data_IF_563689629373
#
_entry.id   IF_563689629373
#
_cell.length_a   1.000
_cell.length_b   1.000
_cell.length_c   1.000
_cell.angle_alpha   90.00
_cell.angle_beta   90.00
_cell.angle_gamma   90.00
#
_symmetry.space_group_name_H-M   'P 1'
#
loop_
_entity.id
_entity.type
_entity.pdbx_description
1 polymer ?
#
# COMPACT_ATOMS: atom_id res chain seq x y z
N UNK A 1 -19.23 15.82 -12.83
CA UNK A 1 -18.68 15.13 -11.71
C UNK A 1 -17.74 13.77 -12.23
N UNK A 2 -17.95 13.11 -13.72
CA UNK A 2 -17.20 12.24 -13.70
C UNK A 2 -15.84 12.97 -13.95
N UNK A 3 -15.62 13.69 -14.38
CA UNK A 3 -14.18 14.40 -14.57
C UNK A 3 -13.49 14.96 -13.59
N UNK A 4 -13.84 15.17 -12.69
CA UNK A 4 -13.83 15.73 -11.31
C UNK A 4 -12.81 14.41 -10.81
N UNK A 5 -13.95 13.28 -10.48
CA UNK A 5 -13.39 11.47 -10.07
C UNK A 5 -12.64 11.30 -10.47
N UNK A 6 -12.22 10.78 -12.28
CA UNK A 6 -11.05 10.56 -12.29
C UNK A 6 -9.69 11.55 -12.14
N UNK A 7 -9.90 12.46 -12.75
CA UNK A 7 -9.02 14.03 -12.10
C UNK A 7 -8.64 13.25 -10.66
N UNK A 8 -9.15 13.45 -9.56
CA UNK A 8 -9.02 13.43 -8.15
C UNK A 8 -8.33 11.84 -8.12
N UNK A 9 -8.94 11.04 -8.63
CA UNK A 9 -7.99 9.47 -8.57
C UNK A 9 -7.23 9.71 -9.14
N UNK A 10 -6.34 10.39 -10.35
CA UNK A 10 -5.53 10.01 -11.02
C UNK A 10 -4.19 10.83 -9.95
N UNK A 11 -4.52 12.08 -9.76
CA UNK A 11 -3.91 13.20 -8.20
C UNK A 11 -3.33 11.94 -7.36
N UNK A 12 -3.89 11.35 -6.84
CA UNK A 12 -4.13 10.43 -5.98
C UNK A 12 -3.40 9.24 -6.07
N UNK A 13 -3.20 8.37 -6.74
CA UNK A 13 -2.53 7.64 -7.63
C UNK A 13 -1.37 7.93 -8.08
N UNK A 14 -0.93 8.87 -8.63
CA UNK A 14 0.36 9.65 -8.44
C UNK A 14 1.33 10.32 -7.28
N UNK A 15 0.21 10.25 -6.33
CA UNK A 15 0.99 11.08 -4.95
C UNK A 15 1.11 9.40 -4.38
N UNK A 16 0.03 9.03 -4.34
CA UNK A 16 0.75 7.14 -3.62
C UNK A 16 2.17 6.18 -4.76
N UNK A 17 2.18 6.44 -5.90
CA UNK A 17 3.47 5.82 -6.32
C UNK A 17 4.46 7.11 -6.36
N UNK A 18 4.34 8.55 -6.28
CA UNK A 18 5.63 9.04 -6.13
C UNK A 18 6.28 8.45 -4.73
N UNK A 19 5.19 8.30 -3.71
CA UNK A 19 5.60 7.81 -2.85
C UNK A 19 6.57 6.24 -2.19
N UNK A 20 6.14 5.53 -3.15
CA UNK A 20 6.63 4.24 -2.92
C UNK A 20 7.73 3.88 -3.92
N UNK A 21 7.59 5.25 -5.31
CA UNK A 21 9.13 5.24 -5.87
C UNK A 21 10.30 6.04 -4.64
N UNK A 22 10.23 7.09 -3.97
CA UNK A 22 10.84 7.57 -2.97
C UNK A 22 11.25 6.85 -1.86
N UNK A 23 10.16 6.00 -1.87
CA UNK A 23 10.59 4.35 -0.24
C UNK A 23 11.62 3.71 -0.88
N UNK A 24 11.34 3.02 -2.34
CA UNK A 24 12.72 2.46 -2.70
C UNK A 24 13.58 3.12 -3.39
N UNK A 25 13.43 4.13 -4.22
CA UNK A 25 15.29 4.76 -4.18
C UNK A 25 14.53 6.07 -4.10
N UNK A 26 15.79 7.08 -2.88
CA UNK A 26 15.38 8.61 -2.73
C UNK A 26 16.19 9.30 -3.85
N UNK A 27 15.68 9.09 -4.66
CA UNK A 27 16.59 10.10 -6.15
C UNK A 27 15.17 11.34 -6.45
N UNK A 28 15.72 12.35 -6.80
CA UNK A 28 14.69 13.25 -7.56
C UNK A 28 14.76 13.36 -9.16
N UNK A 29 15.83 11.93 -9.63
CA UNK A 29 15.52 11.40 -10.91
C UNK A 29 14.81 10.81 -11.38
N UNK A 30 14.55 9.76 -10.17
CA UNK A 30 13.35 8.37 -10.03
C UNK A 30 11.87 9.00 -10.12
N UNK A 31 11.98 10.06 -9.04
CA UNK A 31 11.13 11.03 -9.01
C UNK A 31 10.57 11.52 -10.67
N UNK A 32 10.84 12.31 -10.98
CA UNK A 32 11.23 12.78 -12.01
C UNK A 32 10.68 12.18 -13.33
N UNK A 33 11.00 11.05 -13.58
CA UNK A 33 11.20 9.97 -14.49
C UNK A 33 9.69 9.07 -13.94
N UNK A 34 9.22 8.99 -12.97
CA UNK A 34 7.69 8.63 -12.24
C UNK A 34 7.26 9.36 -13.34
N UNK A 35 7.22 10.81 -12.96
CA UNK A 35 5.82 12.11 -13.23
C UNK A 35 5.75 11.96 -15.25
N UNK A 36 7.16 11.34 -15.72
CA UNK A 36 7.20 11.80 -17.01
C UNK A 36 6.07 10.47 -17.62
N UNK A 37 6.17 8.91 -17.02
CA UNK A 37 5.71 8.19 -16.78
C UNK A 37 4.09 8.11 -16.66
N UNK A 38 3.87 8.87 -15.82
CA UNK A 38 2.23 8.85 -15.13
C UNK A 38 1.82 10.04 -16.57
N UNK A 39 2.39 10.83 -16.67
CA UNK A 39 1.82 11.77 -17.81
C UNK A 39 1.56 11.05 -19.10
N UNK A 40 2.56 10.32 -19.61
CA UNK A 40 2.58 9.31 -20.62
C UNK A 40 1.46 8.61 -20.76
N UNK A 41 1.38 7.51 -19.40
CA UNK A 41 0.12 6.59 -19.38
C UNK A 41 -1.19 7.47 -19.25
N UNK A 42 -1.59 8.53 -18.83
CA UNK A 42 -2.64 8.76 -18.95
C UNK A 42 -3.13 9.57 -20.26
N UNK A 43 -2.18 9.93 -21.42
CA UNK A 43 -2.06 10.48 -22.51
C UNK A 43 -2.57 9.02 -23.26
N UNK A 44 -1.70 7.73 -23.25
CA UNK A 44 -2.44 6.44 -23.51
C UNK A 44 -3.48 6.05 -23.55
N UNK A 45 -3.51 5.92 -21.76
CA UNK A 45 -5.09 5.64 -21.70
C UNK A 45 -6.71 6.64 -22.31
N UNK A 46 -6.49 7.87 -22.28
CA UNK A 46 -7.23 8.27 -23.68
C UNK A 46 -7.35 7.83 -24.34
N UNK A 47 -6.54 6.97 -25.48
CA UNK A 47 -6.86 6.41 -26.70
C UNK A 47 -7.14 5.08 -26.74
N UNK A 48 -6.50 4.23 -25.96
CA UNK A 48 -6.61 2.65 -25.63
C UNK A 48 -7.86 2.30 -25.59
N UNK A 49 -8.32 1.32 -25.75
CA UNK A 49 -10.12 0.61 -25.89
C UNK A 49 -10.29 0.90 -24.36
N UNK A 50 -11.47 0.69 -23.79
CA UNK A 50 -11.73 0.72 -22.53
C UNK A 50 -12.26 -0.84 -22.12
N UNK A 51 -12.30 -1.85 -23.29
CA UNK A 51 -12.07 -3.22 -23.18
C UNK A 51 -10.15 -3.24 -22.65
N UNK A 52 -9.92 -3.15 -22.93
CA UNK A 52 -7.81 -3.28 -22.93
C UNK A 52 -7.48 -2.65 -21.32
N UNK A 53 -8.25 -1.07 -21.24
CA UNK A 53 -7.56 -0.94 -20.14
C UNK A 53 -8.28 -1.77 -18.87
N UNK A 54 -9.61 -1.87 -18.62
CA UNK A 54 -9.68 -2.98 -18.02
C UNK A 54 -9.10 -4.16 -17.94
N UNK A 55 -9.39 -4.98 -18.75
CA UNK A 55 -8.29 -6.09 -18.78
C UNK A 55 -6.49 -6.32 -18.37
N UNK A 56 -6.50 -4.68 -18.40
CA UNK A 56 -4.86 -4.53 -18.07
C UNK A 56 -4.91 -4.23 -16.26
N UNK A 57 -5.75 -3.72 -16.25
CA UNK A 57 -6.41 -3.20 -14.83
C UNK A 57 -6.28 -4.40 -13.87
N UNK A 58 -7.33 -4.98 -14.29
CA UNK A 58 -7.60 -6.62 -13.87
C UNK A 58 -6.55 -7.50 -13.36
N UNK A 59 -5.69 -7.72 -14.17
CA UNK A 59 -3.79 -8.58 -14.66
C UNK A 59 -3.12 -7.67 -13.36
N UNK A 60 -3.19 -6.72 -13.40
CA UNK A 60 -2.52 -6.02 -12.46
C UNK A 60 -2.78 -5.38 -10.92
N UNK A 61 -4.20 -5.86 -11.10
CA UNK A 61 -4.53 -6.07 -9.49
C UNK A 61 -4.48 -7.21 -9.00
N UNK A 62 -4.69 -8.45 -9.87
CA UNK A 62 -4.45 -9.68 -9.43
C UNK A 62 -3.27 -9.52 -8.90
N UNK A 63 -1.98 -9.36 -9.59
CA UNK A 63 -0.75 -9.63 -9.60
C UNK A 63 -0.65 -9.15 -7.88
N UNK A 64 -1.24 -8.08 -7.63
CA UNK A 64 -1.12 -6.94 -6.49
C UNK A 64 -1.94 -7.58 -5.42
N UNK A 65 -2.82 -7.84 -5.53
CA UNK A 65 -4.04 -8.76 -4.31
C UNK A 65 -3.18 -10.32 -3.99
N UNK A 66 -2.65 -10.70 -5.38
CA UNK A 66 -1.34 -12.02 -5.00
C UNK A 66 -0.55 -11.62 -3.77
N UNK A 67 0.69 -10.61 -3.96
CA UNK A 67 1.32 -10.28 -3.35
C UNK A 67 1.00 -9.42 -2.07
N UNK A 68 0.34 -8.72 -2.12
CA UNK A 68 -0.43 -8.48 -0.43
C UNK A 68 -0.93 -9.71 0.31
N UNK A 69 -1.84 -10.43 -0.61
CA UNK A 69 -2.16 -11.67 0.61
C UNK A 69 -1.30 -12.83 1.29
N UNK A 70 -0.43 -12.84 0.19
CA UNK A 70 0.61 -13.57 0.29
C UNK A 70 1.83 -13.09 1.64
N UNK A 71 1.47 -11.40 1.57
CA UNK A 71 2.46 -10.98 2.93
C UNK A 71 1.79 -11.46 4.17
N UNK A 72 0.28 -11.17 4.04
CA UNK A 72 -0.76 -11.09 5.60
C UNK A 72 -1.29 -12.47 5.61
N UNK A 73 -0.74 -13.58 4.88
CA UNK A 73 -0.36 -14.80 5.05
C UNK A 73 0.20 -14.84 5.85
N UNK A 74 1.36 -14.46 5.62
CA UNK A 74 2.77 -14.04 6.35
C UNK A 74 2.96 -13.96 7.71
N UNK A 75 2.29 -12.47 7.24
CA UNK A 75 1.81 -11.89 9.02
C UNK A 75 0.94 -12.32 9.55
N UNK A 76 -0.07 -13.26 9.15
CA UNK A 76 -1.23 -13.22 9.70
C UNK A 76 -1.62 -13.69 11.43
N UNK A 77 -0.10 -15.02 11.83
CA UNK A 77 0.15 -15.21 12.85
C UNK A 77 0.43 -14.28 13.99
N UNK A 78 1.08 -13.27 13.68
CA UNK A 78 1.64 -11.97 14.47
C UNK A 78 0.77 -11.01 14.41
N UNK A 79 0.02 -10.56 13.55
CA UNK A 79 -1.50 -9.61 13.44
C UNK A 79 -2.77 -10.46 14.15
N UNK A 80 -3.01 -11.59 14.43
CA UNK A 80 -3.58 -12.15 15.13
C UNK A 80 -3.39 -11.95 16.78
N UNK A 81 -1.59 -12.20 17.20
CA UNK A 81 -1.55 -12.47 18.56
C UNK A 81 -1.67 -10.78 18.96
N UNK A 82 -1.16 -9.40 18.13
CA UNK A 82 -1.15 -8.25 18.19
C UNK A 82 -2.55 -8.02 18.52
N UNK A 83 -3.52 -8.32 17.88
CA UNK A 83 -5.07 -8.13 18.04
C UNK A 83 -6.00 -8.46 19.28
N UNK A 84 -5.01 -9.87 19.47
CA UNK A 84 -5.68 -10.60 20.78
C UNK A 84 -4.92 -9.43 22.12
N UNK A 85 -3.60 -9.40 22.25
CA UNK A 85 -3.28 -8.51 22.98
C UNK A 85 -4.06 -7.35 23.05
N UNK A 86 -4.11 -6.41 21.99
CA UNK A 86 -4.75 -5.35 22.07
C UNK A 86 -6.12 -5.59 22.87
N UNK A 87 -6.80 -5.87 22.34
CA UNK A 87 -8.13 -6.55 22.56
C UNK A 87 -8.07 -6.93 24.41
N UNK A 88 -7.14 -7.71 24.45
CA UNK A 88 -7.07 -8.19 25.99
C UNK A 88 -7.16 -6.77 26.86
N UNK A 89 -5.97 -5.85 26.68
CA UNK A 89 -5.66 -4.43 27.02
C UNK A 89 -7.19 -3.85 27.06
N UNK A 90 -7.64 -3.90 26.19
CA UNK A 90 -8.79 -3.21 25.90
C UNK A 90 -9.93 -3.29 27.01
N UNK A 91 -10.31 -4.97 27.07
CA UNK A 91 -11.24 -4.96 27.87
C UNK A 91 -10.84 -5.13 29.37
N UNK A 92 -9.29 -5.06 29.51
CA UNK A 92 -9.14 -4.65 31.03
C UNK A 92 -9.13 -3.04 31.52
N UNK A 93 -9.90 -2.54 30.50
CA UNK A 93 -10.06 -1.18 30.72
C UNK A 93 -8.35 0.12 30.44
N UNK A 94 -7.21 -0.77 29.99
CA UNK A 94 -6.30 0.07 29.86
C UNK A 94 -6.11 0.98 28.81
N UNK A 95 -5.08 1.78 28.79
CA UNK A 95 -4.77 2.57 27.38
C UNK A 95 -3.66 1.71 27.16
N UNK A 96 -4.50 0.62 26.01
CA UNK A 96 -3.48 -0.41 24.72
C UNK A 96 -2.20 0.00 24.43
N UNK A 97 -1.13 -0.40 25.03
CA UNK A 97 0.21 -0.48 24.67
C UNK A 97 1.11 -1.72 24.56
N UNK A 98 1.24 -1.73 22.98
CA UNK A 98 2.52 -2.96 22.60
C UNK A 98 3.86 -2.61 23.06
N UNK A 99 4.36 -3.60 23.94
CA UNK A 99 5.95 -4.14 24.22
C UNK A 99 6.51 -4.77 23.71
N UNK A 100 7.78 -4.89 23.17
CA UNK A 100 8.41 -5.14 21.88
C UNK A 100 8.91 -7.19 22.94
N UNK A 101 8.59 -7.15 24.23
CA UNK A 101 9.14 -8.08 25.17
C UNK A 101 7.91 -9.22 24.53
N UNK A 102 6.48 -8.89 24.26
CA UNK A 102 5.88 -9.70 23.98
C UNK A 102 5.93 -10.44 23.16
N UNK A 103 6.84 -9.78 21.70
CA UNK A 103 7.30 -10.99 20.84
C UNK A 103 8.58 -10.83 20.65
N UNK A 104 9.27 -11.86 21.62
CA UNK A 104 10.97 -11.94 21.20
C UNK A 104 11.56 -12.34 19.76
N UNK A 105 10.67 -13.54 19.05
CA UNK A 105 10.83 -13.60 17.63
C UNK A 105 11.00 -12.78 16.46
N UNK A 106 10.59 -11.92 16.72
CA UNK A 106 10.05 -10.04 15.97
C UNK A 106 11.46 -9.01 16.75
N UNK A 107 11.39 -8.82 17.92
CA UNK A 107 12.14 -8.14 18.60
C UNK A 107 13.08 -6.69 18.26
N UNK A 108 13.98 -7.34 17.26
CA UNK A 108 14.93 -6.98 16.62
C UNK A 108 14.56 -6.22 15.49
N UNK A 109 13.40 -6.37 14.57
CA UNK A 109 12.33 -5.81 13.54
C UNK A 109 11.45 -4.98 13.84
N UNK A 110 11.11 -4.77 15.05
CA UNK A 110 10.14 -3.79 15.47
C UNK A 110 10.29 -2.54 16.07
N UNK A 111 10.02 -1.43 14.62
CA UNK A 111 9.88 -0.07 15.45
C UNK A 111 8.87 0.13 16.38
N UNK A 112 9.37 -0.46 17.86
CA UNK A 112 8.17 -0.08 18.42
C UNK A 112 8.93 1.15 19.54
N UNK A 113 8.09 1.91 20.07
CA UNK A 113 8.43 3.30 21.14
C UNK A 113 8.69 2.11 22.62
#
# INVERSE_FOLDING_TARGET
MIWLFAFSSIIGNYYYGETNVRYIRDSKLGVFVYRLAVAAMVMVGAVVSLDFAWSFADITMALLTLCNLAAIVLLSRQAVFLLKDYRQQKKEGKNPVFTKDKMPEIADKLEAW
#
